data_IF_929016744532
#
_entry.id   IF_929016744532
#
_cell.length_a   1.000
_cell.length_b   1.000
_cell.length_c   1.000
_cell.angle_alpha   90.00
_cell.angle_beta   90.00
_cell.angle_gamma   90.00
#
_symmetry.space_group_name_H-M   'P 1'
#
loop_
_entity.id
_entity.type
_entity.pdbx_description
1 polymer ?
#
# COMPACT_ATOMS: atom_id res chain seq x y z
N UNK A 1 15.58 17.48 -7.37
CA UNK A 1 14.72 17.16 -7.21
C UNK A 1 14.41 16.13 -5.43
N UNK A 2 12.86 16.55 -4.83
CA UNK A 2 12.79 16.48 -3.54
C UNK A 2 11.78 15.18 -3.75
N UNK A 3 12.37 13.66 -2.60
CA UNK A 3 11.47 12.59 -2.90
C UNK A 3 10.18 13.12 -1.87
N UNK A 4 8.79 13.07 -2.13
CA UNK A 4 7.65 13.00 -1.65
C UNK A 4 6.52 11.59 -1.30
N UNK A 5 5.83 11.38 -0.11
CA UNK A 5 5.03 11.02 -0.37
C UNK A 5 3.56 11.20 -1.23
N UNK A 6 2.60 10.34 -1.66
CA UNK A 6 1.68 10.82 -2.54
C UNK A 6 0.53 11.08 -1.33
N UNK A 7 0.33 10.82 -0.25
CA UNK A 7 -0.22 11.65 0.67
C UNK A 7 -0.16 13.21 0.87
N UNK A 8 1.35 13.44 0.34
CA UNK A 8 2.02 15.16 0.51
C UNK A 8 1.87 15.72 -0.89
N UNK A 9 1.18 14.98 -2.02
CA UNK A 9 1.32 15.58 -3.22
C UNK A 9 0.21 17.00 -3.45
N UNK A 10 0.11 17.38 -2.98
CA UNK A 10 -0.97 18.23 -2.43
C UNK A 10 -0.27 19.83 -2.64
N UNK A 11 0.66 19.92 -1.51
CA UNK A 11 1.91 20.58 -1.38
C UNK A 11 2.57 20.72 -2.53
N UNK A 12 3.03 19.75 -3.21
CA UNK A 12 3.89 20.30 -4.43
C UNK A 12 3.43 20.87 -5.93
N UNK A 13 2.51 20.90 -5.82
CA UNK A 13 1.51 21.80 -7.36
C UNK A 13 2.89 22.63 -8.00
N UNK A 14 3.25 22.13 -9.58
CA UNK A 14 3.64 22.91 -9.93
C UNK A 14 5.34 22.22 -9.79
N UNK A 15 5.32 21.47 -8.86
CA UNK A 15 6.91 21.36 -8.92
C UNK A 15 7.66 20.19 -8.85
N UNK A 16 8.54 19.72 -9.64
CA UNK A 16 9.45 18.52 -9.71
C UNK A 16 9.56 17.83 -8.54
N UNK A 17 8.74 16.57 -8.38
CA UNK A 17 9.38 15.70 -7.26
C UNK A 17 9.59 13.91 -7.88
N UNK A 18 10.09 13.18 -7.08
CA UNK A 18 10.55 12.25 -7.02
C UNK A 18 9.44 11.10 -6.42
N UNK A 19 8.83 10.49 -6.96
CA UNK A 19 7.99 9.24 -5.76
C UNK A 19 8.78 7.94 -6.04
N UNK A 20 8.68 7.55 -5.48
CA UNK A 20 9.03 5.59 -5.23
C UNK A 20 7.80 4.63 -4.91
N UNK A 21 7.94 3.92 -5.73
CA UNK A 21 6.21 2.78 -4.78
C UNK A 21 6.30 1.49 -6.06
N UNK A 22 5.78 1.22 -5.81
CA UNK A 22 5.04 0.38 -7.07
C UNK A 22 4.32 0.59 -8.50
N UNK A 23 4.03 0.24 -9.68
CA UNK A 23 2.61 -0.04 -10.53
C UNK A 23 1.83 -0.58 -9.93
N UNK A 24 0.50 0.32 -9.73
CA UNK A 24 -0.61 -0.79 -9.39
C UNK A 24 -1.45 -0.93 -10.46
N UNK A 25 -1.58 -0.38 -11.34
CA UNK A 25 -1.85 -0.63 -12.66
C UNK A 25 -1.25 0.42 -13.38
N UNK A 26 -1.74 0.22 -14.53
CA UNK A 26 -1.22 0.89 -16.08
C UNK A 26 -2.37 0.33 -17.27
N UNK A 27 -2.69 1.74 -17.91
CA UNK A 27 -3.64 1.93 -19.11
C UNK A 27 -2.98 2.98 -19.68
N UNK A 28 -2.71 2.62 -21.44
CA UNK A 28 -2.32 3.14 -22.39
C UNK A 28 -3.21 3.98 -23.35
N UNK A 29 -3.30 4.37 -23.86
CA UNK A 29 -3.75 5.45 -25.24
C UNK A 29 -2.88 6.14 -26.29
N UNK A 30 -3.02 5.13 -27.57
CA UNK A 30 -1.99 5.87 -28.42
C UNK A 30 -0.37 5.99 -28.03
N UNK A 31 -0.32 7.15 -27.86
CA UNK A 31 1.41 8.08 -27.39
C UNK A 31 1.23 8.02 -25.84
N UNK A 32 0.07 8.07 -25.16
CA UNK A 32 0.25 8.31 -23.76
C UNK A 32 -0.11 7.00 -23.11
N UNK A 33 0.39 7.48 -21.86
CA UNK A 33 0.32 5.81 -20.73
C UNK A 33 -0.24 6.84 -19.52
N UNK A 34 -0.77 6.45 -18.60
CA UNK A 34 -1.46 6.26 -17.76
C UNK A 34 -0.88 5.41 -16.28
N UNK A 35 0.50 5.12 -15.92
CA UNK A 35 1.05 4.42 -14.77
C UNK A 35 -0.09 4.99 -13.82
N UNK A 36 -0.55 4.07 -12.59
CA UNK A 36 -1.06 4.27 -11.32
C UNK A 36 0.09 3.64 -10.44
N UNK A 37 0.95 4.89 -9.45
CA UNK A 37 1.77 3.97 -8.70
C UNK A 37 1.64 4.31 -7.12
N UNK A 38 1.59 3.32 -6.45
CA UNK A 38 1.46 3.28 -5.24
C UNK A 38 2.24 3.29 -4.01
N UNK A 39 3.00 3.97 -3.11
CA UNK A 39 3.75 4.34 -2.22
C UNK A 39 3.48 3.36 -0.63
N UNK A 40 2.19 3.13 -0.55
CA UNK A 40 1.86 2.61 0.62
C UNK A 40 1.45 4.00 1.29
N UNK A 41 1.66 5.35 0.95
CA UNK A 41 0.77 6.23 1.74
C UNK A 41 -0.69 6.65 0.92
N UNK A 42 -0.74 6.76 -0.61
CA UNK A 42 -1.42 6.71 -1.62
C UNK A 42 -1.21 5.94 -2.69
N UNK A 43 -1.92 5.85 -3.74
CA UNK A 43 -1.98 5.89 -4.84
C UNK A 43 -2.10 7.22 -5.97
N UNK A 44 -1.29 7.50 -6.86
CA UNK A 44 -1.32 8.41 -7.36
C UNK A 44 -1.59 8.06 -9.28
N UNK A 45 -2.10 8.50 -10.10
CA UNK A 45 -2.11 8.90 -11.98
C UNK A 45 -0.74 9.58 -11.98
N UNK A 46 0.07 8.81 -13.01
CA UNK A 46 1.34 9.44 -13.37
C UNK A 46 0.46 9.66 -14.98
N UNK A 47 1.25 10.55 -16.00
CA UNK A 47 0.94 10.75 -17.45
C UNK A 47 2.43 11.14 -18.02
N UNK A 48 2.75 9.96 -18.71
CA UNK A 48 3.76 9.98 -19.59
C UNK A 48 3.91 10.09 -21.04
N UNK A 49 3.79 11.40 -21.74
CA UNK A 49 3.51 11.48 -23.42
C UNK A 49 4.84 10.55 -23.93
N UNK A 50 5.14 9.92 -24.54
CA UNK A 50 6.10 8.96 -25.64
C UNK A 50 6.84 10.61 -25.76
N UNK A 51 6.40 12.01 -26.67
CA UNK A 51 7.43 13.04 -27.04
C UNK A 51 8.21 13.32 -25.34
N UNK A 52 7.96 13.14 -24.60
CA UNK A 52 8.52 13.65 -23.12
C UNK A 52 9.30 13.17 -22.22
N UNK A 53 9.81 11.41 -22.84
CA UNK A 53 10.33 10.45 -22.14
C UNK A 53 11.29 10.30 -23.03
N UNK A 54 13.09 9.90 -22.59
CA UNK A 54 13.51 8.92 -23.76
C UNK A 54 12.59 7.62 -24.27
N UNK A 55 13.66 7.16 -25.26
CA UNK A 55 12.75 5.67 -25.93
C UNK A 55 12.43 4.92 -24.93
N UNK A 56 13.93 4.46 -24.48
CA UNK A 56 14.17 3.43 -23.14
C UNK A 56 13.14 3.45 -22.18
N UNK A 57 12.58 4.68 -21.54
CA UNK A 57 11.59 5.07 -20.48
C UNK A 57 10.33 4.51 -21.34
N UNK A 58 10.49 4.76 -22.00
CA UNK A 58 8.79 4.49 -22.94
C UNK A 58 8.84 2.85 -22.91
N UNK A 59 9.61 2.27 -23.26
CA UNK A 59 9.49 1.41 -23.31
C UNK A 59 9.62 0.11 -22.27
N UNK A 60 10.87 0.81 -21.35
CA UNK A 60 10.69 -0.03 -19.70
C UNK A 60 9.15 0.24 -19.11
N UNK A 61 8.13 0.96 -18.86
CA UNK A 61 7.26 1.49 -18.72
C UNK A 61 6.27 0.85 -19.23
N UNK A 62 6.06 0.42 -20.70
CA UNK A 62 5.13 0.17 -21.29
C UNK A 62 4.98 -1.74 -21.52
N UNK A 63 6.15 -2.42 -21.00
CA UNK A 63 6.17 -3.62 -20.62
C UNK A 63 5.80 -3.77 -19.23
N UNK A 64 6.02 -2.76 -18.52
CA UNK A 64 6.13 -3.08 -16.79
C UNK A 64 4.93 -4.42 -16.27
N UNK A 65 5.58 -4.81 -15.48
CA UNK A 65 4.11 -5.89 -15.10
C UNK A 65 3.92 -4.99 -14.02
N UNK A 66 2.49 -5.25 -13.01
CA UNK A 66 2.05 -4.85 -12.41
C UNK A 66 3.08 -5.25 -10.57
N UNK A 67 2.93 -4.37 -9.55
CA UNK A 67 3.92 -4.58 -8.55
C UNK A 67 4.98 -4.52 -8.56
N UNK A 68 5.75 -4.14 -10.25
CA UNK A 68 7.04 -4.28 -10.50
C UNK A 68 7.63 -2.88 -9.42
N UNK A 69 8.43 -2.74 -8.98
CA UNK A 69 8.25 -1.28 -8.29
C UNK A 69 9.78 -0.53 -9.03
N UNK A 70 9.19 0.50 -9.09
CA UNK A 70 9.76 1.95 -9.69
C UNK A 70 10.28 3.41 -9.33
N UNK A 71 11.09 4.60 -9.28
CA UNK A 71 11.16 5.68 -9.02
C UNK A 71 11.24 6.74 -10.15
N UNK A 72 9.41 7.41 -10.02
CA UNK A 72 9.34 7.68 -11.30
C UNK A 72 9.53 9.25 -10.51
N UNK A 73 9.69 10.48 -12.20
CA UNK A 73 10.75 11.48 -11.40
C UNK A 73 9.49 12.79 -12.69
N UNK A 74 8.65 13.51 -11.76
CA UNK A 74 8.36 14.50 -12.81
C UNK A 74 7.51 15.56 -12.04
N UNK A 75 6.36 15.88 -12.66
CA UNK A 75 5.76 17.63 -12.24
C UNK A 75 4.63 17.50 -11.83
N UNK A 76 3.97 17.84 -10.31
CA UNK A 76 3.02 17.92 -9.65
C UNK A 76 1.92 18.75 -10.18
N UNK A 77 0.81 18.03 -11.09
CA UNK A 77 -0.27 18.83 -11.50
C UNK A 77 -1.48 18.60 -11.20
N UNK A 78 -2.30 19.90 -10.91
CA UNK A 78 -3.60 19.16 -10.21
C UNK A 78 -5.01 19.03 -11.77
N UNK A 79 -5.61 18.09 -11.38
CA UNK A 79 -6.14 17.50 -12.65
C UNK A 79 -7.28 16.94 -11.96
N UNK A 80 -8.61 18.10 -11.70
CA UNK A 80 -9.85 17.26 -10.94
C UNK A 80 -10.20 16.12 -11.36
N UNK A 81 -10.22 15.66 -12.73
CA UNK A 81 -10.85 14.26 -12.80
C UNK A 81 -9.58 13.26 -12.54
N UNK A 82 -8.27 13.43 -12.40
CA UNK A 82 -7.12 12.31 -11.59
C UNK A 82 -7.72 12.01 -10.83
N UNK A 83 -7.50 10.33 -9.86
CA UNK A 83 -7.99 10.06 -8.93
C UNK A 83 -7.13 10.51 -7.72
N UNK A 84 -7.64 11.93 -6.55
CA UNK A 84 -7.39 12.18 -5.24
C UNK A 84 -6.68 14.11 -6.37
N UNK A 85 -7.82 14.51 -7.19
CA UNK A 85 -7.46 15.57 -7.90
C UNK A 85 -5.93 16.03 -8.62
N UNK A 86 -5.28 15.22 -8.41
CA UNK A 86 -3.79 15.22 -8.43
C UNK A 86 -3.19 14.50 -9.67
N UNK A 87 -2.17 14.44 -10.50
CA UNK A 87 -1.48 13.48 -11.09
C UNK A 87 -0.03 13.70 -10.95
N UNK A 88 1.10 13.37 -11.59
CA UNK A 88 2.16 13.33 -12.13
C UNK A 88 2.74 13.15 -13.84
N UNK A 89 3.15 14.30 -13.95
CA UNK A 89 3.54 14.61 -15.29
C UNK A 89 5.30 13.80 -15.73
N UNK A 90 5.20 12.58 -15.84
CA UNK A 90 6.36 11.99 -15.44
C UNK A 90 7.38 12.29 -16.84
N UNK A 91 8.32 12.62 -16.58
CA UNK A 91 9.61 13.34 -17.41
C UNK A 91 10.57 12.02 -17.72
N UNK A 92 10.81 11.26 -16.52
CA UNK A 92 11.97 10.21 -16.46
C UNK A 92 11.02 9.15 -14.98
N UNK A 93 11.84 7.77 -15.25
CA UNK A 93 11.60 6.95 -14.75
C UNK A 93 12.59 5.64 -14.30
N UNK A 94 12.56 5.24 -13.26
CA UNK A 94 13.90 3.95 -13.33
C UNK A 94 13.29 2.94 -12.68
N UNK A 95 13.66 1.48 -13.37
CA UNK A 95 13.03 0.64 -12.55
C UNK A 95 13.69 -0.22 -11.61
N UNK A 96 13.24 -0.23 -10.77
CA UNK A 96 14.21 -0.81 -9.14
C UNK A 96 14.34 -2.34 -9.47
N UNK A 97 12.61 -2.87 -9.66
CA UNK A 97 12.98 -4.52 -9.75
C UNK A 97 11.53 -4.68 -10.71
N UNK A 98 12.16 -5.67 -11.60
CA UNK A 98 10.41 -6.47 -12.60
C UNK A 98 10.07 -7.46 -11.58
N UNK A 99 8.45 -7.06 -11.16
CA UNK A 99 7.73 -8.19 -10.81
C UNK A 99 7.38 -9.65 -11.43
N UNK A 100 7.68 -10.72 -10.70
CA UNK A 100 7.07 -12.24 -11.29
C UNK A 100 6.02 -11.94 -11.29
N UNK A 101 5.18 -12.67 -11.93
CA UNK A 101 4.09 -12.67 -12.38
C UNK A 101 2.87 -13.14 -10.99
N UNK A 102 1.82 -11.41 -10.30
CA UNK A 102 1.39 -11.14 -9.64
C UNK A 102 -0.18 -12.33 -9.46
N UNK A 103 -0.17 -12.87 -8.41
CA UNK A 103 -1.24 -13.80 -8.14
C UNK A 103 -2.78 -13.16 -7.94
N UNK A 104 -2.85 -11.70 -7.77
CA UNK A 104 -3.55 -11.43 -7.17
C UNK A 104 -4.01 -10.13 -8.56
N UNK A 105 -4.20 -10.36 -9.88
CA UNK A 105 -4.85 -10.10 -10.96
C UNK A 105 -5.60 -9.51 -11.16
N UNK A 106 -5.81 -8.45 -11.96
CA UNK A 106 -7.27 -7.62 -12.68
C UNK A 106 -8.69 -8.31 -12.01
N UNK A 107 -8.62 -9.98 -11.92
CA UNK A 107 -9.43 -10.64 -12.10
C UNK A 107 -10.44 -10.61 -10.52
N UNK A 108 -11.50 -11.00 -10.30
CA UNK A 108 -12.20 -11.17 -8.85
C UNK A 108 -11.54 -12.30 -8.48
N UNK A 109 -11.15 -12.46 -7.24
CA UNK A 109 -11.06 -13.63 -6.54
C UNK A 109 -11.91 -14.07 -5.54
N UNK A 110 -11.88 -15.43 -4.92
CA UNK A 110 -12.77 -15.79 -4.14
C UNK A 110 -11.69 -15.53 -2.54
N UNK A 111 -12.66 -15.49 -1.58
CA UNK A 111 -11.87 -15.12 -0.09
C UNK A 111 -10.87 -15.81 0.34
N UNK A 112 -11.48 -17.27 0.08
CA UNK A 112 -9.91 -18.25 0.34
C UNK A 112 -8.73 -17.69 0.06
N UNK A 113 -8.46 -17.79 -1.63
CA UNK A 113 -7.77 -17.56 -2.00
C UNK A 113 -6.89 -16.25 -1.39
N UNK A 114 -7.80 -14.99 -1.37
CA UNK A 114 -7.17 -14.11 -1.17
C UNK A 114 -6.46 -13.76 0.69
N UNK A 115 -7.05 -14.89 1.32
CA UNK A 115 -6.78 -15.37 2.44
C UNK A 115 -5.20 -15.96 2.23
N UNK A 116 -5.17 -16.73 1.51
CA UNK A 116 -3.66 -17.86 1.16
C UNK A 116 -2.55 -16.84 0.73
N UNK A 117 -3.16 -15.60 0.21
CA UNK A 117 -2.16 -14.69 -0.40
C UNK A 117 -2.59 -13.72 0.21
N UNK A 118 -2.43 -13.71 1.54
CA UNK A 118 -3.01 -12.31 2.75
C UNK A 118 -1.57 -11.51 2.17
N UNK A 119 -0.25 -11.83 2.03
CA UNK A 119 0.62 -10.89 2.48
C UNK A 119 1.20 -10.15 1.12
N UNK A 120 0.64 -10.26 0.34
CA UNK A 120 0.26 -9.31 -0.98
C UNK A 120 -1.23 -8.65 -1.02
N UNK A 121 -2.54 -9.27 -0.72
CA UNK A 121 -3.97 -8.77 -0.56
C UNK A 121 -3.70 -7.45 0.20
N UNK A 122 -2.75 -7.47 1.10
CA UNK A 122 -2.95 -6.48 2.36
C UNK A 122 -2.26 -4.73 1.05
N UNK A 123 -1.73 -5.05 -0.27
CA UNK A 123 -1.67 -3.73 -0.70
C UNK A 123 -2.49 -3.68 -1.65
N UNK A 124 -3.66 -4.20 -1.86
CA UNK A 124 -4.73 -3.88 -2.52
C UNK A 124 -5.69 -2.78 -1.78
N UNK A 125 -6.01 -1.99 -2.14
CA UNK A 125 -6.82 -0.28 -1.63
C UNK A 125 -8.05 -1.02 -0.47
N UNK A 126 -8.62 -2.05 -0.30
CA UNK A 126 -10.12 -2.21 0.56
C UNK A 126 -8.93 -3.10 1.61
N UNK A 127 -8.02 -3.83 1.96
CA UNK A 127 -7.24 -4.32 2.80
C UNK A 127 -6.34 -3.37 3.50
N UNK A 128 -5.92 -2.45 2.72
CA UNK A 128 -5.01 -1.46 3.23
C UNK A 128 -6.13 0.07 3.85
N UNK A 129 -7.06 -0.28 3.23
CA UNK A 129 -7.52 0.90 3.89
C UNK A 129 -8.16 0.41 5.50
N UNK A 130 -8.87 -1.01 5.33
CA UNK A 130 -9.09 -1.30 6.72
C UNK A 130 -8.12 -1.88 7.75
N UNK A 131 -6.91 -1.90 7.42
CA UNK A 131 -5.52 -1.85 8.03
C UNK A 131 -5.61 -0.20 8.40
N UNK A 132 -5.88 0.81 7.99
CA UNK A 132 -5.68 1.92 8.37
C UNK A 132 -6.82 2.35 8.98
N UNK A 133 -7.82 2.37 9.61
CA UNK A 133 -9.00 2.12 9.95
C UNK A 133 -8.53 1.45 11.12
N UNK A 134 -7.98 0.10 11.70
CA UNK A 134 -7.93 -0.93 12.81
C UNK A 134 -6.79 0.29 13.43
N UNK A 135 -5.75 0.52 12.47
CA UNK A 135 -4.41 1.15 13.40
C UNK A 135 -5.31 2.65 13.96
N UNK A 136 -5.91 3.60 12.76
CA UNK A 136 -7.02 4.38 14.00
C UNK A 136 -7.83 4.34 15.11
N UNK A 137 -8.51 3.31 15.46
CA UNK A 137 -9.24 2.93 16.14
C UNK A 137 -8.52 2.35 17.30
N UNK A 138 -7.19 1.71 17.17
CA UNK A 138 -6.62 1.22 18.07
C UNK A 138 -6.04 2.46 18.78
N UNK A 139 -5.58 3.52 17.99
CA UNK A 139 -4.56 4.68 18.54
C UNK A 139 -5.82 5.68 19.27
N UNK A 140 -7.04 5.83 18.72
CA UNK A 140 -7.75 6.56 19.28
C UNK A 140 -8.34 5.85 20.66
N UNK A 141 -8.49 4.37 20.95
CA UNK A 141 -9.01 4.04 22.14
C UNK A 141 -7.49 4.23 23.75
N UNK A 142 -6.12 4.17 22.83
CA UNK A 142 -5.30 4.74 23.67
C UNK A 142 -4.94 5.99 23.42
N UNK A 143 -5.36 7.36 23.29
CA UNK A 143 -5.34 8.22 23.14
C UNK A 143 -6.25 8.92 24.12
N UNK A 144 -7.36 8.05 24.13
CA UNK A 144 -8.34 8.12 25.35
C UNK A 144 -8.58 7.83 26.82
N UNK A 145 -7.35 6.73 26.73
CA UNK A 145 -7.35 5.97 28.14
C UNK A 145 -6.38 6.93 29.05
N UNK A 146 -5.39 7.25 27.96
CA UNK A 146 -3.84 8.04 28.33
C UNK A 146 -4.78 9.65 28.87
N UNK A 147 -5.21 10.16 28.11
CA UNK A 147 -6.00 11.41 28.32
C UNK A 147 -6.76 11.24 29.57
N UNK A 148 -7.54 10.33 30.25
CA UNK A 148 -8.19 9.83 31.08
C UNK A 148 -7.29 9.49 32.50
N UNK A 149 -5.87 9.42 32.19
CA UNK A 149 -5.07 8.48 33.73
C UNK A 149 -5.26 7.15 33.57
N UNK A 150 -5.89 6.31 32.77
CA UNK A 150 -5.49 5.68 32.81
C UNK A 150 -4.13 4.82 32.64
N UNK A 151 -3.78 3.41 33.35
CA UNK A 151 -2.29 3.18 32.87
C UNK A 151 -1.83 1.49 32.05
N UNK A 152 -1.68 1.50 30.85
CA UNK A 152 -1.20 0.17 30.01
C UNK A 152 -0.77 -0.77 31.06
N UNK A 153 -1.46 -1.98 31.63
CA UNK A 153 -0.87 -3.09 32.25
C UNK A 153 -0.99 -4.20 30.95
N UNK A 154 0.69 -4.70 30.20
CA UNK A 154 0.42 -5.94 29.66
C UNK A 154 0.36 -7.22 30.29
N UNK A 155 -0.99 -8.11 30.18
CA UNK A 155 -1.50 -9.33 30.98
C UNK A 155 -0.70 -10.88 29.86
N UNK A 156 -0.90 -11.63 30.84
CA UNK A 156 -0.13 -12.63 30.53
C UNK A 156 -1.17 -12.99 29.47
N UNK A 157 -0.29 -14.41 28.27
CA UNK A 157 -1.64 -14.72 27.58
C UNK A 157 -1.77 -16.18 27.52
N UNK A 158 0.12 -16.56 27.80
CA UNK A 158 -0.48 -18.19 28.56
C UNK A 158 -0.85 -17.75 30.08
N UNK A 159 -2.00 -18.72 30.12
CA UNK A 159 -2.49 -18.77 31.57
C UNK A 159 -3.34 -20.15 32.23
N UNK A 160 -2.95 -21.01 33.16
CA UNK A 160 -3.41 -21.70 33.51
C UNK A 160 -4.94 -22.23 34.05
N UNK A 161 -5.92 -20.67 33.94
CA UNK A 161 -6.93 -20.29 34.28
C UNK A 161 -8.10 -20.35 33.40
N UNK A 162 -9.01 -21.11 33.21
CA UNK A 162 -10.42 -20.51 32.85
C UNK A 162 -11.17 -19.27 33.31
N UNK A 163 -11.21 -18.36 32.25
CA UNK A 163 -11.67 -17.05 32.77
C UNK A 163 -13.14 -16.89 32.49
N UNK A 164 -13.38 -17.70 31.36
CA UNK A 164 -15.04 -17.39 31.11
C UNK A 164 -15.90 -18.83 30.52
N UNK A 165 -15.08 -19.90 30.74
CA UNK A 165 -15.69 -21.41 30.43
C UNK A 165 -14.44 -22.24 29.92
N UNK A 166 -14.90 -23.44 29.43
CA UNK A 166 -13.91 -24.15 29.13
C UNK A 166 -14.22 -24.28 27.54
N UNK A 167 -15.39 -24.31 27.12
CA UNK A 167 -15.37 -24.89 25.52
C UNK A 167 -14.52 -24.12 24.53
N UNK A 168 -13.59 -22.87 24.78
CA UNK A 168 -12.76 -21.82 23.82
C UNK A 168 -11.00 -22.07 24.26
N UNK A 169 -11.02 -22.83 24.75
CA UNK A 169 -10.01 -22.46 25.13
C UNK A 169 -8.76 -23.77 23.99
N UNK A 170 -7.67 -22.53 24.19
CA UNK A 170 -6.34 -23.72 23.34
C UNK A 170 -5.84 -24.08 24.19
N UNK A 171 -5.53 -25.53 24.58
CA UNK A 171 -4.39 -25.93 25.19
C UNK A 171 -3.09 -25.94 24.30
N UNK A 172 -2.02 -25.52 25.52
CA UNK A 172 -0.48 -25.36 24.52
C UNK A 172 0.33 -26.69 26.10
N UNK A 173 1.10 -27.05 25.43
CA UNK A 173 1.84 -27.77 26.27
C UNK A 173 3.07 -27.09 26.46
N UNK A 174 3.20 -26.34 28.27
CA UNK A 174 4.26 -26.11 28.48
C UNK A 174 5.65 -26.65 28.98
N UNK A 175 6.87 -26.81 28.67
CA UNK A 175 7.72 -27.52 29.10
C UNK A 175 7.11 -29.08 29.66
N UNK A 176 7.99 -29.73 30.73
CA UNK A 176 7.34 -31.07 30.89
C UNK A 176 6.23 -31.44 31.71
N UNK A 177 5.14 -31.47 30.75
CA UNK A 177 3.81 -32.03 30.93
C UNK A 177 2.58 -31.21 32.25
N UNK A 178 3.17 -29.71 31.73
CA UNK A 178 2.34 -28.80 32.33
C UNK A 178 1.47 -27.87 31.04
N UNK A 179 0.06 -28.53 31.02
CA UNK A 179 -0.78 -28.12 30.28
C UNK A 179 -1.19 -26.70 30.62
N UNK A 180 -1.07 -25.66 29.93
CA UNK A 180 -1.63 -24.14 30.09
C UNK A 180 -3.00 -23.94 28.75
#
# INVERSE_FOLDING_TARGET
MRHVYVSEIAQYVGQEVIVKGWLYNKRSSGKIMFPQIRDGSGIIQGVVLKTQVPEQVWKDLEHLPQESSLIVRGTVREEQRAPGGYEIEIHDAEIVSVAEPYPLGKKDHGIEFLLDHRHLWLRSRRPHAVLRIRHEVIRAIRDFLDSNGFVLCDAPIFTPAACEGTTTLFEVEYFEDQKV
#
